data_IF_441793699119
#
_entry.id   IF_441793699119
#
_cell.length_a   1.000
_cell.length_b   1.000
_cell.length_c   1.000
_cell.angle_alpha   90.00
_cell.angle_beta   90.00
_cell.angle_gamma   90.00
#
_symmetry.space_group_name_H-M   'P 1'
#
loop_
_entity.id
_entity.type
_entity.pdbx_description
1 polymer ?
#
# COMPACT_ATOMS: atom_id res chain seq x y z
N UNK A 1 7.10 -26.51 -13.50
CA UNK A 1 5.53 -25.74 -13.26
C UNK A 1 6.17 -24.83 -11.92
N UNK A 2 6.85 -23.75 -12.25
CA UNK A 2 7.39 -22.88 -11.48
C UNK A 2 5.84 -21.78 -10.92
N UNK A 3 5.31 -22.20 -9.38
CA UNK A 3 4.57 -21.64 -9.66
C UNK A 3 4.49 -19.92 -9.77
N UNK A 4 4.67 -19.43 -10.71
CA UNK A 4 4.64 -17.97 -10.40
C UNK A 4 3.39 -17.20 -9.44
N UNK A 5 4.09 -17.16 -8.28
CA UNK A 5 2.77 -16.40 -7.46
C UNK A 5 2.04 -14.96 -7.84
N UNK A 6 0.77 -14.88 -8.12
CA UNK A 6 0.18 -13.67 -8.61
C UNK A 6 0.77 -12.38 -8.62
N UNK A 7 1.49 -12.03 -10.08
CA UNK A 7 2.26 -10.76 -10.16
C UNK A 7 0.92 -9.87 -9.86
N UNK A 8 0.80 -9.61 -8.25
CA UNK A 8 0.21 -8.39 -7.50
C UNK A 8 1.39 -7.48 -7.71
N UNK A 9 1.56 -5.74 -7.78
CA UNK A 9 2.57 -5.15 -7.13
C UNK A 9 3.59 -5.27 -6.23
N UNK A 10 2.88 -5.93 -4.74
CA UNK A 10 3.32 -6.01 -3.55
C UNK A 10 4.60 -7.72 -4.23
N UNK A 11 4.17 -8.61 -4.62
CA UNK A 11 4.72 -9.78 -5.03
C UNK A 11 6.01 -9.55 -5.29
N UNK A 12 5.92 -8.62 -6.79
CA UNK A 12 7.16 -8.13 -7.20
C UNK A 12 7.96 -7.23 -6.76
N UNK A 13 7.98 -6.48 -5.16
CA UNK A 13 8.32 -6.07 -4.45
C UNK A 13 9.13 -6.95 -3.30
N UNK A 14 8.19 -8.04 -3.15
CA UNK A 14 8.92 -9.24 -2.34
C UNK A 14 9.81 -9.89 -2.57
N UNK A 15 9.40 -10.18 -4.46
CA UNK A 15 10.36 -10.93 -5.48
C UNK A 15 12.02 -10.13 -5.26
N UNK A 16 11.92 -8.93 -5.36
CA UNK A 16 12.93 -7.68 -5.45
C UNK A 16 13.66 -7.95 -3.83
N UNK A 17 12.94 -7.58 -2.84
CA UNK A 17 13.37 -7.74 -1.96
C UNK A 17 13.96 -8.76 -1.73
N UNK A 18 13.84 -10.39 -2.04
CA UNK A 18 14.46 -11.56 -1.89
C UNK A 18 15.72 -11.71 -2.62
N UNK A 19 15.24 -11.36 -4.20
CA UNK A 19 16.38 -11.30 -5.40
C UNK A 19 17.73 -10.22 -4.28
N UNK A 20 17.45 -9.07 -3.92
CA UNK A 20 18.56 -8.45 -3.08
C UNK A 20 19.36 -9.49 -1.85
N UNK A 21 18.44 -9.89 -0.96
CA UNK A 21 18.51 -10.52 0.23
C UNK A 21 19.18 -12.01 -0.04
N UNK A 22 18.98 -12.50 -0.88
CA UNK A 22 19.38 -14.02 -1.16
C UNK A 22 18.55 -15.42 -0.22
N UNK A 23 17.30 -15.03 0.09
CA UNK A 23 16.68 -15.56 0.81
C UNK A 23 15.30 -15.32 0.84
N UNK A 24 14.46 -16.02 0.78
CA UNK A 24 13.12 -16.14 1.05
C UNK A 24 12.54 -15.66 2.14
N UNK A 25 11.26 -14.62 1.78
CA UNK A 25 10.93 -13.24 2.82
C UNK A 25 9.89 -14.39 3.95
N UNK A 26 10.15 -14.35 4.73
CA UNK A 26 9.40 -15.18 6.01
C UNK A 26 7.61 -14.63 5.83
N UNK A 27 6.36 -16.00 5.75
CA UNK A 27 5.26 -15.42 5.67
C UNK A 27 4.75 -14.65 6.71
N UNK A 28 4.91 -14.38 8.16
CA UNK A 28 5.39 -13.16 8.97
C UNK A 28 5.52 -12.32 8.36
N UNK A 29 6.90 -11.57 7.82
CA UNK A 29 7.66 -10.80 7.27
C UNK A 29 6.24 -10.08 6.07
N UNK A 30 5.57 -10.82 5.43
CA UNK A 30 4.80 -10.65 4.45
C UNK A 30 3.39 -10.29 5.06
N UNK A 31 2.55 -10.64 5.92
CA UNK A 31 1.88 -10.30 6.82
C UNK A 31 2.02 -9.00 7.36
N UNK A 32 2.97 -8.44 7.94
CA UNK A 32 2.91 -7.39 8.98
C UNK A 32 3.26 -6.21 7.27
N UNK A 33 3.89 -6.44 6.61
CA UNK A 33 3.99 -5.53 5.93
C UNK A 33 2.64 -5.21 4.56
N UNK A 34 1.72 -6.56 4.33
CA UNK A 34 0.66 -6.22 4.21
C UNK A 34 -0.35 -5.21 4.96
N UNK A 35 -0.26 -5.89 6.73
CA UNK A 35 -0.97 -5.18 7.42
C UNK A 35 -0.64 -3.64 6.99
N UNK A 36 0.83 -3.17 7.38
CA UNK A 36 1.33 -1.90 7.04
C UNK A 36 0.72 -1.31 5.88
N UNK A 37 0.91 -1.53 4.86
CA UNK A 37 0.11 -1.05 3.73
C UNK A 37 -0.97 -1.02 3.56
N UNK A 38 -1.51 -1.71 3.57
CA UNK A 38 -3.33 -1.12 4.48
C UNK A 38 -3.44 0.17 5.30
N UNK A 39 -2.74 -0.31 5.86
CA UNK A 39 -2.81 0.94 7.37
C UNK A 39 -2.39 2.38 6.61
N UNK A 40 -1.62 2.34 5.66
CA UNK A 40 -0.72 3.58 5.18
C UNK A 40 -1.80 3.96 4.21
N UNK A 41 -2.49 3.02 2.92
CA UNK A 41 -3.20 3.37 2.26
C UNK A 41 -4.54 4.01 2.46
N UNK A 42 -5.27 3.32 3.69
CA UNK A 42 -6.31 3.38 4.96
C UNK A 42 -5.98 5.10 5.45
N UNK A 43 -4.83 5.52 5.69
CA UNK A 43 -4.43 6.44 6.52
C UNK A 43 -4.20 7.91 5.34
N UNK A 44 -3.71 7.50 4.33
CA UNK A 44 -3.88 8.15 3.13
C UNK A 44 -5.12 9.04 2.43
N UNK A 45 -5.91 7.39 2.32
CA UNK A 45 -6.90 8.14 2.00
C UNK A 45 -7.86 8.58 2.75
N UNK A 46 -8.33 8.42 4.18
CA UNK A 46 -8.74 9.32 5.11
C UNK A 46 -8.20 10.73 4.86
N UNK A 47 -6.70 11.12 4.94
CA UNK A 47 -6.14 12.52 4.98
C UNK A 47 -6.25 12.91 3.17
N UNK A 48 -6.62 12.26 2.13
CA UNK A 48 -7.10 12.93 1.24
C UNK A 48 -8.43 13.61 1.16
N UNK A 49 -9.60 12.59 1.65
CA UNK A 49 -10.97 12.40 1.61
C UNK A 49 -10.72 14.32 2.84
N UNK A 50 -10.69 14.17 3.75
CA UNK A 50 -10.85 15.46 4.71
C UNK A 50 -10.14 16.98 3.43
N UNK A 51 -9.26 16.56 3.27
CA UNK A 51 -8.18 17.51 2.37
C UNK A 51 -10.00 18.32 1.24
N UNK A 52 -10.58 17.34 0.42
CA UNK A 52 -11.42 17.03 -0.42
C UNK A 52 -12.38 18.03 -0.35
N UNK A 53 -12.90 17.61 1.16
CA UNK A 53 -14.47 18.31 1.83
C UNK A 53 -13.63 19.44 2.05
N UNK A 54 -12.73 19.81 2.55
CA UNK A 54 -12.56 20.94 3.16
C UNK A 54 -12.47 21.94 1.76
N UNK A 55 -11.52 21.41 0.75
CA UNK A 55 -11.81 22.28 -0.26
C UNK A 55 -13.25 22.57 -1.07
N UNK A 56 -14.04 21.47 -0.75
CA UNK A 56 -15.59 21.91 -1.53
C UNK A 56 -16.59 22.36 -0.42
N UNK A 57 -15.94 22.51 0.56
CA UNK A 57 -16.85 23.56 1.87
C UNK A 57 -15.78 24.69 1.70
N UNK A 58 -15.01 25.31 1.52
CA UNK A 58 -14.35 26.54 1.31
C UNK A 58 -14.75 26.73 -0.27
N UNK A 59 -14.99 26.14 -1.10
CA UNK A 59 -15.55 26.64 -2.12
C UNK A 59 -16.68 27.46 -2.07
N UNK A 60 -17.68 26.36 -1.55
CA UNK A 60 -19.20 27.14 -1.14
C UNK A 60 -19.44 28.03 -0.61
N UNK A 61 -18.34 28.15 0.26
CA UNK A 61 -18.34 29.36 1.29
C UNK A 61 -18.37 30.63 0.54
N UNK A 62 -17.23 30.46 -0.57
CA UNK A 62 -16.47 31.43 -1.69
C UNK A 62 -17.37 32.04 -2.49
N UNK A 63 -18.30 31.12 -2.42
CA UNK A 63 -19.46 31.77 -3.97
C UNK A 63 -20.88 32.35 -2.84
#
# INVERSE_FOLDING_TARGET
>A
LLPIPVLDGGHLVFLGIEAVRGKPLSDQAVIWAQKVGIALLGSLMIFVFYNDIARLVRQWLAA
#
